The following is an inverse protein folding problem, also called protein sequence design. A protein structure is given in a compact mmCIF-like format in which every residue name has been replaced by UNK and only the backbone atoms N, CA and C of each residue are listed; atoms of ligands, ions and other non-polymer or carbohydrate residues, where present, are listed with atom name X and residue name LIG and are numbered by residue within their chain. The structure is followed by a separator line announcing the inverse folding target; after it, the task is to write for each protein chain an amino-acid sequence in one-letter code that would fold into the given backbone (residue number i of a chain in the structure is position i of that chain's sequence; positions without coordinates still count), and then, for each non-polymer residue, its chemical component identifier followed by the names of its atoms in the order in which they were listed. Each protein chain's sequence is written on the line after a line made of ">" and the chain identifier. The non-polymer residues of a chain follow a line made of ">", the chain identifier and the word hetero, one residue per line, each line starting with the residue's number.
data_IF_526592393583
#
_entry.id   IF_526592393583
#
_cell.length_a   1.000
_cell.length_b   1.000
_cell.length_c   1.000
_cell.angle_alpha   90.00
_cell.angle_beta   90.00
_cell.angle_gamma   90.00
#
_symmetry.space_group_name_H-M   'P 1'
#
loop_
_entity.id
_entity.type
_entity.pdbx_description
1 polymer ?
#
# COMPACT_ATOMS: atom_id res chain seq x y z
N UNK A 1 -48.24 -37.98 -26.04
CA UNK A 1 -47.99 -37.09 -26.23
C UNK A 1 -47.51 -36.02 -25.25
N UNK A 2 -48.35 -35.98 -24.05
CA UNK A 2 -48.37 -35.64 -23.18
C UNK A 2 -46.36 -34.93 -22.22
N UNK A 3 -45.25 -36.49 -22.36
CA UNK A 3 -44.46 -36.58 -21.97
C UNK A 3 -43.70 -35.34 -22.83
N UNK A 4 -43.90 -35.17 -23.96
CA UNK A 4 -42.74 -34.29 -24.77
C UNK A 4 -43.13 -32.93 -24.49
N UNK A 5 -44.54 -32.62 -23.74
CA UNK A 5 -44.79 -30.74 -23.84
C UNK A 5 -44.10 -30.65 -22.34
N UNK A 6 -44.48 -31.67 -21.41
CA UNK A 6 -43.83 -31.24 -19.97
C UNK A 6 -42.30 -30.85 -19.92
N UNK A 7 -41.10 -31.88 -21.11
CA UNK A 7 -39.94 -31.97 -21.13
C UNK A 7 -39.45 -30.87 -21.97
N UNK A 8 -40.75 -30.11 -22.62
CA UNK A 8 -40.40 -28.71 -23.68
C UNK A 8 -40.27 -27.93 -22.60
N UNK A 9 -41.16 -27.69 -21.54
CA UNK A 9 -41.68 -26.58 -20.34
C UNK A 9 -40.35 -26.24 -19.90
N UNK A 10 -40.60 -27.87 -19.13
CA UNK A 10 -38.74 -27.70 -17.83
C UNK A 10 -37.36 -27.13 -19.03
N UNK A 11 -37.47 -27.52 -20.04
CA UNK A 11 -36.32 -26.73 -20.75
C UNK A 11 -36.44 -25.37 -20.78
N UNK A 12 -37.31 -24.68 -21.33
CA UNK A 12 -37.56 -23.42 -21.75
C UNK A 12 -37.14 -22.70 -20.37
N UNK A 13 -37.55 -23.36 -18.83
CA UNK A 13 -37.58 -22.74 -18.07
C UNK A 13 -36.25 -22.86 -17.51
N UNK A 14 -35.47 -24.09 -18.18
CA UNK A 14 -34.04 -24.40 -17.37
C UNK A 14 -33.52 -22.65 -18.68
N UNK A 15 -33.47 -22.70 -19.73
CA UNK A 15 -33.22 -21.62 -20.85
C UNK A 15 -33.03 -20.12 -20.06
N UNK A 16 -34.25 -20.10 -19.46
CA UNK A 16 -34.28 -18.52 -18.95
C UNK A 16 -34.03 -18.08 -17.73
N UNK A 17 -33.35 -19.22 -16.58
CA UNK A 17 -32.86 -19.13 -15.30
C UNK A 17 -31.23 -19.30 -16.38
N UNK A 18 -31.16 -19.54 -17.20
CA UNK A 18 -29.87 -19.93 -17.28
C UNK A 18 -29.67 -18.08 -18.47
N UNK A 19 -30.44 -17.86 -18.78
CA UNK A 19 -30.32 -16.20 -19.45
C UNK A 19 -30.21 -15.42 -17.98
N UNK A 20 -30.89 -15.46 -16.81
CA UNK A 20 -31.08 -14.15 -16.29
C UNK A 20 -29.52 -14.38 -15.33
N UNK A 21 -28.75 -15.35 -15.49
CA UNK A 21 -27.79 -15.61 -14.77
C UNK A 21 -26.45 -15.06 -15.46
N UNK A 22 -26.33 -15.51 -16.78
CA UNK A 22 -25.26 -14.80 -17.49
C UNK A 22 -24.77 -13.53 -17.48
N UNK A 23 -25.74 -12.28 -17.21
CA UNK A 23 -25.42 -11.14 -16.70
C UNK A 23 -24.50 -10.98 -15.53
N UNK A 24 -25.40 -11.85 -14.45
CA UNK A 24 -23.85 -11.62 -13.15
C UNK A 24 -22.54 -12.14 -13.05
N UNK A 25 -22.93 -13.23 -14.03
CA UNK A 25 -21.24 -14.44 -14.56
C UNK A 25 -20.73 -13.17 -15.12
N UNK A 26 -21.19 -12.88 -16.46
CA UNK A 26 -20.41 -11.70 -16.86
C UNK A 26 -20.08 -10.23 -15.99
N UNK A 27 -20.39 -9.55 -15.25
CA UNK A 27 -19.83 -8.92 -14.56
C UNK A 27 -19.08 -9.40 -13.44
N UNK A 28 -19.10 -10.72 -12.59
CA UNK A 28 -18.19 -10.94 -12.11
C UNK A 28 -16.60 -11.44 -12.37
N UNK A 29 -16.99 -11.79 -13.67
CA UNK A 29 -15.88 -11.72 -15.05
C UNK A 29 -15.11 -10.64 -15.33
N UNK A 30 -15.77 -9.46 -15.37
CA UNK A 30 -15.20 -8.21 -15.21
C UNK A 30 -14.91 -7.55 -14.39
N UNK A 31 -15.05 -7.83 -13.08
CA UNK A 31 -14.72 -7.56 -12.10
C UNK A 31 -13.17 -7.88 -11.82
N UNK A 32 -13.25 -9.06 -12.11
CA UNK A 32 -12.17 -10.03 -12.31
C UNK A 32 -10.50 -10.07 -13.43
N UNK A 33 -11.19 -9.88 -14.10
CA UNK A 33 -10.59 -9.11 -14.96
C UNK A 33 -9.99 -7.84 -15.11
N UNK A 34 -10.69 -7.16 -14.91
CA UNK A 34 -10.45 -5.55 -14.05
C UNK A 34 -9.15 -5.68 -13.03
N UNK A 35 -9.23 -6.40 -11.85
CA UNK A 35 -8.16 -7.18 -10.83
C UNK A 35 -7.37 -7.34 -11.34
N UNK A 36 -7.29 -8.62 -12.36
CA UNK A 36 -6.04 -8.48 -12.69
C UNK A 36 -5.04 -7.77 -13.62
N UNK A 37 -5.60 -6.88 -14.59
CA UNK A 37 -4.99 -6.18 -15.33
C UNK A 37 -4.06 -5.08 -14.52
N UNK A 38 -4.56 -4.96 -13.47
CA UNK A 38 -3.82 -4.19 -12.37
C UNK A 38 -2.15 -4.57 -11.96
N UNK A 39 -2.51 -6.08 -12.03
CA UNK A 39 -1.08 -7.09 -11.74
C UNK A 39 -0.42 -7.36 -13.16
N UNK A 40 -0.71 -7.58 -14.45
CA UNK A 40 -0.36 -7.70 -15.10
C UNK A 40 0.58 -6.45 -16.15
N UNK A 41 0.03 -5.43 -15.74
CA UNK A 41 1.18 -3.90 -15.68
C UNK A 41 1.91 -3.95 -14.50
N UNK A 42 2.03 -4.48 -13.33
CA UNK A 42 3.20 -5.05 -12.39
C UNK A 42 3.86 -5.70 -12.66
N UNK A 43 3.68 -7.11 -13.50
CA UNK A 43 4.89 -8.29 -13.83
C UNK A 43 5.58 -7.18 -15.43
N UNK A 44 5.06 -6.97 -15.88
CA UNK A 44 5.72 -6.79 -17.41
C UNK A 44 6.50 -5.29 -17.04
N UNK A 45 6.56 -4.88 -15.94
CA UNK A 45 7.85 -4.10 -15.64
C UNK A 45 8.90 -4.85 -14.91
N UNK A 46 8.56 -6.11 -14.89
CA UNK A 46 9.74 -6.93 -14.39
C UNK A 46 10.00 -6.58 -12.52
N UNK A 47 8.83 -5.86 -11.70
CA UNK A 47 8.68 -5.83 -10.23
C UNK A 47 8.08 -6.61 -9.63
N UNK A 48 7.87 -7.90 -10.63
CA UNK A 48 7.58 -8.85 -9.23
C UNK A 48 7.47 -10.84 -9.87
N UNK A 49 8.08 -11.63 -9.36
CA UNK A 49 7.70 -12.63 -9.25
C UNK A 49 6.97 -13.24 -8.15
N UNK A 50 5.98 -14.33 -7.98
CA UNK A 50 5.84 -15.01 -7.00
C UNK A 50 6.20 -16.07 -6.82
N UNK A 51 6.93 -16.49 -5.35
CA UNK A 51 7.38 -17.59 -5.33
C UNK A 51 6.20 -18.74 -4.92
N UNK A 52 5.83 -19.39 -6.21
CA UNK A 52 4.77 -20.35 -6.48
C UNK A 52 5.29 -21.92 -5.68
N UNK A 53 5.58 -21.65 -4.42
CA UNK A 53 5.74 -22.72 -3.25
C UNK A 53 4.60 -23.77 -3.17
N UNK A 54 3.75 -23.78 -3.62
CA UNK A 54 2.61 -24.78 -3.06
C UNK A 54 2.83 -26.26 -4.06
N UNK A 55 3.46 -26.25 -4.97
CA UNK A 55 3.58 -27.69 -5.71
C UNK A 55 4.79 -28.08 -4.86
N UNK A 56 6.16 -27.43 -4.13
CA UNK A 56 7.02 -28.06 -3.75
C UNK A 56 6.62 -28.77 -2.35
N UNK A 57 5.40 -27.66 -1.49
CA UNK A 57 5.10 -28.28 -0.76
C UNK A 57 4.07 -29.89 -0.55
N UNK A 58 3.56 -29.70 -1.87
CA UNK A 58 2.47 -31.17 -2.13
C UNK A 58 3.97 -32.25 -2.33
N UNK A 59 4.94 -31.70 -3.02
CA UNK A 59 5.91 -32.86 -3.38
C UNK A 59 6.89 -33.11 -2.54
N UNK A 60 7.56 -32.18 -1.27
CA UNK A 60 7.74 -32.89 -0.24
C UNK A 60 6.92 -33.53 1.12
N UNK A 61 5.33 -33.55 0.92
CA UNK A 61 4.75 -34.02 1.71
C UNK A 61 4.02 -35.50 1.41
N UNK A 62 4.01 -35.43 -0.16
CA UNK A 62 4.58 -36.69 -1.11
C UNK A 62 5.80 -37.79 -0.54
N UNK A 63 6.82 -37.44 -0.36
CA UNK A 63 8.45 -37.76 -0.36
C UNK A 63 8.34 -38.29 0.84
N UNK A 64 7.45 -37.41 2.27
CA UNK A 64 7.55 -37.62 3.24
C UNK A 64 6.97 -38.96 3.73
N UNK A 65 5.61 -39.26 2.99
CA UNK A 65 5.01 -40.55 3.32
C UNK A 65 5.82 -41.31 2.71
N UNK A 66 6.43 -41.43 1.31
CA UNK A 66 6.85 -42.29 0.67
C UNK A 66 8.21 -43.03 1.93
N UNK A 67 8.55 -41.89 2.42
CA UNK A 67 10.01 -42.56 3.29
C UNK A 67 9.53 -43.18 4.76
N UNK A 68 8.32 -42.83 5.32
CA UNK A 68 7.77 -43.17 5.90
C UNK A 68 7.09 -45.27 5.57
N UNK A 69 6.68 -44.89 4.77
CA UNK A 69 6.50 -46.01 4.20
C UNK A 69 7.22 -47.36 3.79
N UNK A 70 8.51 -47.04 3.23
CA UNK A 70 9.92 -47.64 3.31
C UNK A 70 10.18 -47.81 4.70
N UNK A 71 10.33 -47.10 5.75
CA UNK A 71 10.87 -47.48 6.67
C UNK A 71 10.25 -48.61 7.87
N UNK A 72 8.78 -48.42 7.67
CA UNK A 72 8.39 -49.78 7.67
C UNK A 72 8.81 -51.57 6.99
N UNK A 73 9.07 -51.31 5.96
CA UNK A 73 9.70 -52.23 5.42
C UNK A 73 10.80 -52.56 5.83
N UNK A 74 11.26 -53.73 6.26
CA UNK A 74 12.67 -54.29 6.76
C UNK A 74 13.86 -53.85 5.77
N UNK A 75 14.14 -52.54 5.72
CA UNK A 75 15.53 -52.74 4.72
C UNK A 75 16.57 -52.73 5.13
N UNK A 76 17.96 -53.00 4.63
CA UNK A 76 18.95 -53.36 5.20
C UNK A 76 20.00 -52.00 5.98
N UNK A 77 19.32 -50.59 5.38
CA UNK A 77 19.81 -49.01 5.58
C UNK A 77 19.29 -48.49 6.15
N UNK A 78 18.73 -49.07 7.43
CA UNK A 78 18.31 -47.78 8.30
C UNK A 78 18.85 -46.62 8.45
N UNK A 79 20.01 -46.43 8.57
CA UNK A 79 21.28 -45.51 8.78
C UNK A 79 20.91 -44.50 7.51
N UNK A 80 20.43 -44.73 6.52
CA UNK A 80 20.53 -43.95 5.20
C UNK A 80 19.33 -43.27 5.05
N UNK A 81 17.89 -44.04 5.71
CA UNK A 81 16.69 -43.66 5.87
C UNK A 81 16.62 -42.73 6.45
N UNK A 82 17.38 -42.84 7.58
CA UNK A 82 17.45 -41.59 8.86
C UNK A 82 17.65 -40.38 8.40
N UNK A 83 19.15 -40.44 7.43
CA UNK A 83 19.71 -38.98 7.39
C UNK A 83 18.45 -38.81 6.09
N UNK A 84 18.30 -39.30 5.20
CA UNK A 84 17.27 -39.18 4.17
C UNK A 84 15.67 -38.28 4.99
N UNK A 85 15.50 -38.79 5.96
CA UNK A 85 14.15 -38.18 6.74
C UNK A 85 14.71 -37.37 7.55
N UNK A 86 15.98 -36.94 8.18
CA UNK A 86 16.35 -35.47 8.56
C UNK A 86 16.68 -34.65 7.22
N UNK A 87 16.92 -35.07 6.17
CA UNK A 87 17.55 -33.51 5.32
C UNK A 87 15.84 -33.50 4.83
N UNK A 88 14.60 -34.29 5.17
CA UNK A 88 13.69 -33.97 4.36
C UNK A 88 12.88 -32.77 5.84
N UNK A 89 13.30 -33.21 6.56
CA UNK A 89 12.89 -32.10 7.78
C UNK A 89 13.43 -30.81 7.26
N UNK A 90 14.62 -30.51 7.35
CA UNK A 90 15.50 -29.27 7.22
C UNK A 90 14.94 -28.67 5.45
N UNK A 91 14.29 -29.77 4.85
CA UNK A 91 14.15 -28.67 3.61
C UNK A 91 12.65 -28.25 4.10
N UNK A 92 11.68 -28.85 4.98
CA UNK A 92 10.23 -28.15 4.73
C UNK A 92 10.39 -27.49 6.00
N UNK A 93 11.46 -27.34 6.40
CA UNK A 93 11.60 -26.00 7.90
C UNK A 93 12.33 -24.70 6.62
N UNK A 94 12.99 -24.87 5.75
CA UNK A 94 13.73 -23.94 5.05
C UNK A 94 12.25 -23.92 4.40
N UNK A 95 11.44 -24.35 3.99
CA UNK A 95 10.24 -24.23 3.21
C UNK A 95 9.27 -22.90 3.48
N UNK A 96 9.29 -23.64 5.16
CA UNK A 96 8.62 -22.58 6.15
C UNK A 96 9.16 -20.58 6.21
N UNK A 97 10.43 -21.06 6.09
CA UNK A 97 11.08 -20.08 6.53
C UNK A 97 10.68 -19.16 5.29
N UNK A 98 11.24 -19.69 4.22
CA UNK A 98 10.97 -18.98 2.99
C UNK A 98 9.56 -18.39 2.49
N UNK A 99 8.44 -19.24 3.49
CA UNK A 99 6.59 -19.06 3.30
C UNK A 99 7.15 -17.73 4.00
N UNK A 100 8.01 -17.53 5.52
CA UNK A 100 7.83 -15.94 6.05
C UNK A 100 8.49 -15.00 5.27
N UNK A 101 8.52 -15.08 4.29
CA UNK A 101 8.45 -13.70 2.98
C UNK A 101 7.82 -13.65 1.46
N UNK A 102 6.39 -14.66 2.07
CA UNK A 102 5.32 -14.11 1.45
C UNK A 102 5.20 -12.94 0.98
N UNK A 103 4.61 -12.27 -0.08
CA UNK A 103 3.44 -10.99 -0.38
C UNK A 103 3.39 -10.26 0.85
N UNK A 104 2.80 -10.64 1.67
CA UNK A 104 2.43 -9.86 2.78
C UNK A 104 3.84 -9.17 3.52
N UNK A 105 4.76 -9.91 3.41
CA UNK A 105 5.94 -9.50 4.16
C UNK A 105 6.85 -8.96 3.50
N UNK A 106 6.96 -8.92 2.23
CA UNK A 106 7.54 -8.26 1.52
C UNK A 106 6.97 -6.48 0.95
N UNK A 107 5.24 -6.90 1.23
CA UNK A 107 4.78 -5.06 1.32
C UNK A 107 4.94 -4.74 2.58
N UNK A 108 5.17 -5.16 3.49
CA UNK A 108 5.22 -4.91 4.86
C UNK A 108 6.68 -3.91 5.08
N UNK A 109 7.90 -5.18 4.79
CA UNK A 109 8.67 -4.34 4.38
C UNK A 109 9.19 -3.43 3.38
N UNK A 110 8.66 -3.17 2.59
CA UNK A 110 8.88 -2.60 1.31
C UNK A 110 7.57 -1.06 2.16
N UNK A 111 6.69 -1.26 2.70
CA UNK A 111 6.22 0.24 3.95
C UNK A 111 7.16 0.50 4.39
N UNK A 112 7.87 -0.04 5.19
CA UNK A 112 8.89 0.03 6.21
C UNK A 112 9.95 0.99 5.61
N UNK A 113 10.63 0.90 4.66
CA UNK A 113 11.17 1.33 3.57
C UNK A 113 11.36 2.70 3.47
N UNK A 114 9.31 2.92 2.69
CA UNK A 114 9.04 3.92 2.58
C UNK A 114 9.24 4.85 3.88
N UNK A 115 8.61 4.37 4.75
CA UNK A 115 8.49 5.22 6.17
C UNK A 115 10.02 5.63 6.47
N UNK A 116 10.95 4.65 6.06
CA UNK A 116 12.09 5.52 6.71
C UNK A 116 12.66 6.00 6.20
N UNK A 117 12.67 6.23 4.51
CA UNK A 117 13.00 7.02 4.02
C UNK A 117 12.50 8.57 3.89
N UNK A 118 11.10 8.37 4.08
CA UNK A 118 10.54 9.36 4.26
C UNK A 118 10.97 10.39 5.66
N UNK A 119 11.62 9.32 6.64
CA UNK A 119 11.86 10.05 8.23
C UNK A 119 13.15 10.98 7.39
N UNK A 120 13.93 9.83 7.13
CA UNK A 120 15.25 10.47 7.05
C UNK A 120 15.55 11.26 5.45
N UNK A 121 14.31 11.63 5.17
CA UNK A 121 14.38 12.92 4.12
C UNK A 121 13.64 13.76 5.09
N UNK A 122 12.66 14.00 5.77
CA UNK A 122 12.33 14.82 6.61
C UNK A 122 13.71 15.55 7.54
N UNK A 123 14.30 14.09 8.12
CA UNK A 123 15.14 14.85 8.63
C UNK A 123 16.63 15.75 7.49
N UNK A 124 16.25 15.25 6.31
CA UNK A 124 17.25 16.06 5.58
C UNK A 124 16.82 17.29 5.38
N UNK A 125 15.61 17.59 5.00
CA UNK A 125 14.49 18.76 4.64
C UNK A 125 14.95 19.60 6.60
N UNK A 126 14.63 18.99 7.21
CA UNK A 126 14.26 20.11 8.81
C UNK A 126 15.25 19.78 9.41
N UNK A 127 16.72 19.20 9.16
CA UNK A 127 18.16 19.30 9.39
C UNK A 127 18.39 20.65 9.61
N UNK A 128 18.44 21.80 9.83
CA UNK A 128 18.66 22.80 9.97
C UNK A 128 19.64 23.45 8.70
N UNK A 129 19.09 23.72 7.59
CA UNK A 129 19.11 24.76 6.37
C UNK A 129 18.96 26.18 7.32
N UNK A 130 20.25 26.49 7.40
CA UNK A 130 20.18 28.13 7.79
C UNK A 130 19.24 29.04 6.30
N UNK A 131 18.34 29.53 6.56
CA UNK A 131 17.46 30.52 5.47
C UNK A 131 18.87 31.21 5.24
N UNK A 132 19.05 31.30 3.92
CA UNK A 132 19.76 31.89 2.66
C UNK A 132 21.16 31.53 2.54
N UNK A 133 21.46 30.14 2.87
CA UNK A 133 22.82 29.54 2.24
C UNK A 133 21.97 28.20 1.11
N UNK A 134 21.89 28.86 -0.12
CA UNK A 134 21.39 28.42 -1.07
C UNK A 134 22.43 28.03 -2.05
N UNK A 135 23.43 27.58 -2.60
CA UNK A 135 24.57 27.25 -3.27
C UNK A 135 23.86 26.21 -4.47
N UNK A 136 22.79 26.22 -4.66
CA UNK A 136 22.60 24.45 -5.27
C UNK A 136 21.68 25.20 -6.67
N UNK A 137 21.83 24.20 -8.00
CA UNK A 137 20.49 23.95 -8.70
C UNK A 137 19.55 22.90 -8.01
N UNK A 138 18.26 23.69 -8.69
CA UNK A 138 17.17 22.69 -8.68
C UNK A 138 17.22 21.14 -9.54
N UNK A 139 16.99 19.85 -8.92
CA UNK A 139 17.56 19.15 -9.55
C UNK A 139 16.50 18.18 -9.83
N UNK A 140 15.42 17.94 -8.53
CA UNK A 140 14.08 17.34 -8.70
C UNK A 140 13.33 17.87 -7.45
N UNK A 141 11.84 17.81 -7.63
CA UNK A 141 10.79 18.08 -6.79
C UNK A 141 10.22 16.85 -5.69
N UNK A 142 9.55 16.50 -4.71
CA UNK A 142 9.14 15.53 -4.39
C UNK A 142 8.08 15.90 -4.84
N UNK A 143 6.67 14.46 -3.98
CA UNK A 143 5.33 14.87 -3.41
C UNK A 143 5.13 15.92 -2.96
N UNK A 144 4.15 16.70 -2.95
CA UNK A 144 3.69 17.48 -2.07
C UNK A 144 3.16 16.77 -0.73
N UNK A 145 3.47 17.30 0.54
CA UNK A 145 3.00 17.39 1.78
C UNK A 145 2.05 18.53 2.29
N UNK A 146 0.66 17.75 2.55
CA UNK A 146 -0.21 18.87 3.81
C UNK A 146 0.33 18.97 4.86
N UNK A 147 0.52 20.29 4.75
CA UNK A 147 1.37 21.34 6.17
C UNK A 147 -0.15 21.46 6.88
N UNK A 148 -1.04 22.36 6.69
CA UNK A 148 -2.01 22.64 6.98
C UNK A 148 -3.54 22.71 6.74
N UNK A 149 -4.66 22.12 7.19
CA UNK A 149 -5.77 22.53 6.98
C UNK A 149 -5.99 24.16 6.89
N UNK A 150 -6.87 24.77 6.10
CA UNK A 150 -7.88 26.35 6.74
C UNK A 150 -8.35 26.50 7.79
N UNK A 151 -7.38 26.99 8.71
CA UNK A 151 -7.58 27.66 10.07
C UNK A 151 -8.84 28.22 10.57
N UNK A 152 -9.84 28.90 9.26
CA UNK A 152 -10.49 29.90 9.42
C UNK A 152 -12.33 29.06 9.04
N UNK A 153 -11.71 27.81 8.32
CA UNK A 153 -12.80 26.79 7.89
C UNK A 153 -12.96 26.27 6.47
N UNK A 154 -13.93 25.11 6.35
CA UNK A 154 -13.96 25.24 4.82
C UNK A 154 -14.71 26.11 3.74
N UNK A 155 -15.38 27.00 4.54
CA UNK A 155 -15.82 27.93 3.73
C UNK A 155 -15.08 28.84 2.90
N UNK A 156 -13.98 29.30 3.45
CA UNK A 156 -12.94 30.08 2.50
C UNK A 156 -11.93 29.49 2.09
N UNK A 157 -12.52 29.24 0.77
CA UNK A 157 -11.07 28.68 -0.52
C UNK A 157 -10.25 28.96 -0.95
N UNK A 158 -9.32 30.36 -0.45
CA UNK A 158 -8.64 31.18 -1.17
C UNK A 158 -7.65 31.81 0.00
N UNK A 159 -6.65 32.19 -0.48
CA UNK A 159 -5.66 32.73 0.89
C UNK A 159 -3.89 32.53 0.61
N UNK A 160 -3.03 33.00 1.30
CA UNK A 160 -1.96 32.21 1.52
C UNK A 160 -0.88 31.82 2.98
N UNK A 161 -0.26 31.09 2.89
CA UNK A 161 0.28 30.91 3.87
C UNK A 161 1.88 31.00 3.74
N UNK A 162 3.02 31.33 5.05
CA UNK A 162 4.07 31.20 4.41
C UNK A 162 4.99 31.07 5.95
N UNK A 163 6.26 31.58 5.80
CA UNK A 163 7.04 32.00 6.70
C UNK A 163 8.25 32.46 7.00
N UNK A 164 8.22 33.24 7.80
CA UNK A 164 9.88 34.85 7.73
C UNK A 164 10.68 34.01 6.87
N UNK A 165 11.35 34.47 6.20
CA UNK A 165 12.99 33.68 5.82
C UNK A 165 13.87 34.83 6.31
N UNK A 166 13.60 35.85 7.05
CA UNK A 166 15.04 36.47 7.17
C UNK A 166 15.83 36.07 7.84
N UNK A 167 17.14 35.74 7.49
CA UNK A 167 18.42 35.40 7.86
C UNK A 167 18.28 35.63 9.64
N UNK A 168 18.42 35.07 10.93
CA UNK A 168 18.38 35.70 12.74
C UNK A 168 16.89 36.45 12.75
N UNK A 169 16.25 36.45 12.28
CA UNK A 169 14.69 36.56 12.80
C UNK A 169 14.47 35.46 13.56
N UNK A 170 13.29 35.73 14.61
CA UNK A 170 12.88 34.60 15.12
C UNK A 170 11.43 33.83 14.37
N UNK A 171 11.70 32.01 14.09
CA UNK A 171 10.61 31.46 13.28
C UNK A 171 9.05 32.18 13.45
N UNK A 172 8.47 32.42 12.25
CA UNK A 172 7.64 32.80 12.18
C UNK A 172 6.36 32.54 10.96
N UNK A 173 5.42 31.61 11.70
CA UNK A 173 4.44 31.05 10.16
C UNK A 173 2.80 32.12 10.05
N UNK A 174 2.84 32.49 9.48
CA UNK A 174 1.84 33.38 9.02
C UNK A 174 0.61 32.25 8.22
N UNK A 175 -0.39 32.93 8.05
CA UNK A 175 -1.40 32.50 7.11
C UNK A 175 -2.41 33.54 7.24
N UNK A 176 -3.21 33.89 6.21
CA UNK A 176 -3.89 34.77 5.49
C UNK A 176 -4.95 34.48 4.55
N UNK A 177 -6.20 34.71 4.86
CA UNK A 177 -7.51 33.98 4.27
C UNK A 177 -8.09 35.28 3.31
N UNK A 178 -9.11 35.09 2.37
CA UNK A 178 -9.39 36.25 1.93
C UNK A 178 -11.03 35.95 1.65
N UNK A 179 -11.43 36.67 2.81
CA UNK A 179 -12.48 36.75 3.64
C UNK A 179 -13.94 37.32 2.48
N UNK A 180 -13.45 38.62 2.22
CA UNK A 180 -14.12 39.84 2.01
C UNK A 180 -13.91 39.82 0.28
N UNK A 181 -15.33 39.57 -0.49
CA UNK A 181 -15.54 38.95 -1.78
C UNK A 181 -14.37 37.94 -2.20
N UNK A 182 -13.72 37.37 -1.51
CA UNK A 182 -12.95 36.04 -1.84
C UNK A 182 -11.53 36.68 -2.53
N UNK A 183 -11.34 38.31 -2.08
CA UNK A 183 -10.46 38.85 -2.81
C UNK A 183 -9.47 39.55 -1.99
N UNK A 184 -9.84 39.79 -0.47
CA UNK A 184 -9.67 40.96 0.62
C UNK A 184 -9.52 40.06 1.87
N UNK A 185 -8.38 39.73 2.20
CA UNK A 185 -7.64 39.45 3.62
C UNK A 185 -7.51 39.97 4.31
N UNK A 186 -8.51 40.44 5.76
CA UNK A 186 -8.53 41.92 6.54
C UNK A 186 -7.64 41.08 7.96
N UNK A 187 -7.43 39.89 8.20
CA UNK A 187 -6.39 38.93 9.32
C UNK A 187 -5.63 37.87 8.56
N UNK A 188 -4.21 38.34 9.36
CA UNK A 188 -3.46 37.99 9.61
C UNK A 188 -3.33 36.44 11.12
N UNK A 189 -3.46 35.21 10.72
CA UNK A 189 -3.02 34.25 11.88
C UNK A 189 -1.59 33.84 11.83
N UNK A 190 -0.78 34.10 13.07
CA UNK A 190 0.58 34.18 13.41
C UNK A 190 1.11 32.75 14.30
N UNK A 191 1.94 32.33 13.88
CA UNK A 191 2.29 31.12 14.84
C UNK A 191 3.93 31.47 14.91
N UNK A 192 4.48 30.79 16.72
CA UNK A 192 5.41 31.54 16.89
C UNK A 192 6.56 30.30 16.48
N UNK A 193 6.35 28.69 15.88
CA UNK A 193 7.47 27.81 14.85
C UNK A 193 6.26 27.18 14.72
N UNK A 194 6.83 25.70 13.64
CA UNK A 194 6.29 25.16 12.90
C UNK A 194 5.22 24.67 13.58
N UNK A 195 5.41 23.44 15.09
CA UNK A 195 4.49 22.75 15.47
C UNK A 195 3.28 23.69 15.99
N UNK A 196 3.34 24.91 16.48
CA UNK A 196 2.27 25.49 16.88
C UNK A 196 1.08 25.73 15.12
N UNK A 197 1.99 25.99 14.23
CA UNK A 197 1.31 25.90 12.77
C UNK A 197 0.55 24.78 12.15
N UNK A 198 1.52 23.89 12.25
CA UNK A 198 0.78 21.98 11.98
C UNK A 198 -1.07 22.48 13.20
N UNK A 199 -0.26 22.31 14.27
CA UNK A 199 -1.79 22.02 15.39
C UNK A 199 -2.31 22.97 15.15
N UNK A 200 -2.36 24.26 14.72
CA UNK A 200 -3.27 25.24 14.46
C UNK A 200 -3.89 26.31 15.78
N UNK A 201 -2.54 25.99 16.93
CA UNK A 201 -2.44 26.23 17.93
C UNK A 201 -1.08 26.27 19.13
N UNK A 202 -1.12 27.38 19.88
CA UNK A 202 -1.29 28.57 19.56
C UNK A 202 -1.41 29.63 18.98
N UNK A 203 -2.07 30.64 18.70
CA UNK A 203 -1.62 31.57 17.32
C UNK A 203 -2.21 33.17 18.20
N UNK A 204 -1.59 34.03 16.82
CA UNK A 204 -2.39 35.38 17.36
C UNK A 204 -2.71 35.74 15.87
N UNK A 205 -4.08 36.36 15.75
CA UNK A 205 -4.63 37.02 14.67
C UNK A 205 -4.38 38.36 14.63
N UNK A 206 -3.70 39.33 14.07
CA UNK A 206 -3.50 40.64 13.41
C UNK A 206 -4.55 41.03 12.66
N UNK A 207 -5.36 42.20 12.82
CA UNK A 207 -5.74 43.02 11.66
C UNK A 207 -5.22 43.72 10.32
N UNK A 208 -5.51 43.35 9.45
CA UNK A 208 -4.73 44.58 8.26
C UNK A 208 -5.88 45.44 7.77
N UNK A 209 -5.87 46.90 8.16
CA UNK A 209 -6.66 48.03 8.33
C UNK A 209 -6.46 48.49 6.95
#
# INVERSE_FOLDING_TARGET
>A
SQNCTEARERRITQVDLAKSRIPAFRTELQNISSRLQHFEVIYKQMLYHPLNLWSLRMDLKQLGSEVLDAQKSSLPNKNLLQKFSDELLDARESLMNMGKYDKFNLLSIKQHLRDLKDYIQSISVYGKSKIGNCSGILRSVSQPITAQVNPFGVANHYGAWGMDSMPGSPELYWVMVLTSSKIYGNTIRTYSSYKPFLLNKPFTDFRVT
#
